data_IF_226323120669
#
_entry.id   IF_226323120669
#
_cell.length_a   1.000
_cell.length_b   1.000
_cell.length_c   1.000
_cell.angle_alpha   90.00
_cell.angle_beta   90.00
_cell.angle_gamma   90.00
#
_symmetry.space_group_name_H-M   'P 1'
#
loop_
_entity.id
_entity.type
_entity.pdbx_description
1 polymer ?
#
# COMPACT_ATOMS: atom_id res chain seq x y z
N UNK A 1 -5.94 -28.72 -4.04
CA UNK A 1 -6.77 -27.85 -2.85
C UNK A 1 -6.56 -26.36 -3.78
N UNK A 2 -7.99 -25.88 -4.23
CA UNK A 2 -8.22 -24.34 -4.24
C UNK A 2 -8.00 -23.50 -3.39
N UNK A 3 -8.62 -24.04 -2.14
CA UNK A 3 -8.42 -23.03 -0.71
C UNK A 3 -7.41 -22.49 -0.82
N UNK A 4 -6.17 -23.52 -0.72
CA UNK A 4 -4.87 -22.36 -0.60
C UNK A 4 -4.30 -21.25 -1.35
N UNK A 5 -5.08 -21.00 -2.65
CA UNK A 5 -5.00 -20.14 -3.47
C UNK A 5 -6.02 -18.42 -2.89
N UNK A 6 -6.89 -18.50 -1.92
CA UNK A 6 -7.64 -18.11 -1.72
C UNK A 6 -6.80 -16.96 -0.53
N UNK A 7 -7.45 -15.64 -0.78
CA UNK A 7 -7.13 -14.59 0.25
C UNK A 7 -7.10 -15.41 1.61
N UNK A 8 -6.57 -15.06 2.73
CA UNK A 8 -6.22 -15.48 4.26
C UNK A 8 -7.53 -14.26 4.40
N UNK A 9 -8.48 -14.87 5.18
CA UNK A 9 -9.92 -14.78 6.07
C UNK A 9 -9.62 -13.38 6.64
N UNK A 10 -8.32 -13.61 7.55
CA UNK A 10 -7.78 -12.50 8.57
C UNK A 10 -7.34 -11.04 7.17
N UNK A 11 -8.55 -9.94 7.37
CA UNK A 11 -7.94 -8.84 6.87
C UNK A 11 -6.76 -8.27 8.23
N UNK A 12 -6.13 -7.22 7.92
CA UNK A 12 -5.14 -6.01 8.48
C UNK A 12 -5.30 -5.04 8.29
N UNK A 13 -5.66 -4.26 9.48
CA UNK A 13 -5.48 -2.45 9.25
C UNK A 13 -4.07 -2.06 9.23
N UNK A 14 -3.91 -1.30 8.00
CA UNK A 14 -3.04 -0.50 7.59
C UNK A 14 -2.97 0.81 7.09
N UNK A 15 -2.28 1.48 7.16
CA UNK A 15 -2.14 3.20 6.43
C UNK A 15 -1.57 2.82 5.14
N UNK A 16 -1.28 3.60 4.34
CA UNK A 16 -0.66 4.05 2.71
C UNK A 16 0.76 3.84 3.26
N UNK A 17 1.56 2.79 2.68
CA UNK A 17 3.05 3.36 2.88
C UNK A 17 3.70 3.61 1.43
N UNK A 18 2.73 4.80 1.20
CA UNK A 18 3.45 5.26 -0.21
C UNK A 18 4.65 6.81 0.45
N UNK A 19 4.59 7.09 1.40
CA UNK A 19 4.97 7.97 2.20
C UNK A 19 6.04 9.35 1.31
N UNK A 20 5.10 9.87 0.21
CA UNK A 20 5.60 10.77 -0.97
C UNK A 20 6.24 10.48 -1.73
N UNK A 21 7.88 10.42 -1.51
CA UNK A 21 8.90 10.54 -2.61
C UNK A 21 9.05 9.24 -3.01
N UNK A 22 9.31 8.10 -1.42
CA UNK A 22 9.65 7.02 -1.78
C UNK A 22 8.39 6.02 -0.64
N UNK A 23 8.28 5.30 -0.71
CA UNK A 23 7.65 3.72 -0.23
C UNK A 23 8.33 4.16 1.34
N UNK A 24 7.34 3.41 2.23
CA UNK A 24 7.76 3.60 3.85
C UNK A 24 9.24 2.71 3.82
N UNK A 25 9.34 1.13 2.84
CA UNK A 25 10.40 0.58 2.93
C UNK A 25 11.69 1.08 2.42
N UNK A 26 11.57 2.11 1.61
CA UNK A 26 12.52 2.70 0.90
C UNK A 26 12.68 2.39 -0.33
N UNK A 27 12.29 0.94 -0.31
CA UNK A 27 12.66 0.49 -1.93
C UNK A 27 11.95 0.67 -3.07
N UNK A 28 10.76 1.25 -3.10
CA UNK A 28 9.80 2.00 -4.04
C UNK A 28 10.35 3.49 -4.61
N UNK A 29 10.59 4.12 -4.97
CA UNK A 29 10.35 5.23 -5.43
C UNK A 29 9.09 5.54 -6.34
N UNK A 30 8.31 6.62 -5.63
CA UNK A 30 6.84 6.80 -6.43
C UNK A 30 7.48 7.94 -8.08
N UNK A 31 6.81 7.60 -8.83
CA UNK A 31 7.15 8.27 -9.86
C UNK A 31 6.26 9.49 -10.11
N UNK A 32 5.37 9.94 -9.47
CA UNK A 32 4.17 11.05 -9.72
C UNK A 32 4.46 11.63 -7.97
N UNK A 33 3.83 12.98 -7.43
CA UNK A 33 4.19 13.61 -6.33
C UNK A 33 1.97 13.38 -6.16
N UNK A 34 1.60 12.35 -5.15
CA UNK A 34 0.21 12.58 -4.95
C UNK A 34 -0.34 13.57 -4.23
N UNK A 35 -1.42 13.75 -4.22
CA UNK A 35 -2.23 14.91 -3.91
C UNK A 35 -1.78 14.86 -2.41
N UNK A 36 -1.02 14.11 -1.44
CA UNK A 36 -0.59 14.51 0.05
C UNK A 36 0.69 15.30 -0.12
N UNK A 37 1.60 15.38 -1.95
CA UNK A 37 2.59 15.97 -1.15
C UNK A 37 4.25 14.93 -0.55
N UNK A 38 4.62 15.08 -0.03
CA UNK A 38 5.88 15.00 0.98
C UNK A 38 5.32 14.18 2.00
N UNK A 39 4.20 15.16 2.27
CA UNK A 39 3.54 14.33 3.48
C UNK A 39 3.58 12.40 3.78
N UNK A 40 2.91 12.13 4.97
CA UNK A 40 2.43 10.47 5.09
C UNK A 40 1.05 10.93 4.32
N UNK A 41 0.74 9.82 4.07
CA UNK A 41 -0.89 9.43 3.46
C UNK A 41 -1.59 9.52 4.28
N UNK A 42 -2.56 10.09 4.61
CA UNK A 42 -3.35 9.77 5.80
C UNK A 42 -4.23 8.69 5.29
N UNK A 43 -5.27 7.87 4.32
CA UNK A 43 -5.23 7.27 3.84
C UNK A 43 -5.25 5.63 4.83
N UNK A 44 -5.97 4.89 5.60
CA UNK A 44 -6.07 3.41 6.16
C UNK A 44 -7.12 2.75 5.89
N UNK A 45 -6.85 1.66 5.57
CA UNK A 45 -7.55 0.65 4.69
C UNK A 45 -7.53 -0.87 5.34
N UNK A 46 -8.29 -1.99 5.23
CA UNK A 46 -7.98 -3.51 5.42
C UNK A 46 -7.77 -4.11 4.58
N UNK A 47 -6.69 -4.84 4.22
CA UNK A 47 -6.38 -5.03 3.72
C UNK A 47 -5.44 -6.99 3.95
N UNK A 48 -5.86 -7.79 3.68
CA UNK A 48 -5.31 -9.38 3.37
C UNK A 48 -3.48 -9.45 3.53
N UNK A 49 -3.18 -8.19 3.16
CA UNK A 49 -1.65 -8.52 3.35
C UNK A 49 -1.21 -8.75 4.90
N UNK A 50 -0.72 -9.41 5.35
CA UNK A 50 0.11 -9.53 6.59
C UNK A 50 1.26 -8.47 6.98
N UNK A 51 1.35 -7.76 7.97
CA UNK A 51 2.46 -7.20 8.19
C UNK A 51 4.08 -7.56 8.10
N UNK A 52 3.77 -9.16 8.36
CA UNK A 52 5.27 -9.80 8.21
C UNK A 52 5.74 -9.39 6.66
N UNK A 53 4.88 -9.50 5.72
CA UNK A 53 4.93 -9.57 4.50
C UNK A 53 5.95 -8.29 4.14
N UNK A 54 6.92 -8.53 3.16
CA UNK A 54 7.81 -7.62 2.91
C UNK A 54 7.17 -6.16 1.74
N UNK A 55 6.01 -6.73 1.49
CA UNK A 55 5.54 -6.40 -0.10
C UNK A 55 4.42 -4.67 0.64
N UNK A 56 4.86 -3.51 -0.34
CA UNK A 56 4.43 -2.28 -0.01
C UNK A 56 2.65 -2.42 -0.37
N UNK A 57 1.84 -1.71 0.57
CA UNK A 57 0.52 -1.42 0.15
C UNK A 57 0.33 -0.02 -0.19
N UNK A 58 -0.75 0.30 -1.30
CA UNK A 58 -0.77 1.41 -1.56
C UNK A 58 -2.28 1.78 -1.27
N UNK A 59 -2.63 2.78 -0.95
CA UNK A 59 -4.26 3.17 -0.53
C UNK A 59 -4.40 3.47 -2.28
N UNK A 60 -6.06 3.19 -2.89
CA UNK A 60 -6.53 3.07 -3.87
C UNK A 60 -6.00 4.26 -4.80
N UNK A 61 -6.07 5.55 -4.34
CA UNK A 61 -5.86 6.79 -4.50
C UNK A 61 -4.47 6.96 -5.03
N UNK A 62 -3.34 6.29 -4.41
CA UNK A 62 -2.15 6.73 -4.53
C UNK A 62 -1.54 5.89 -5.97
N UNK A 63 -2.69 4.27 -5.70
CA UNK A 63 -1.97 3.35 -7.06
C UNK A 63 -2.48 4.12 -7.94
N UNK A 64 -3.85 4.44 -8.39
CA UNK A 64 -4.42 5.20 -9.34
C UNK A 64 -3.61 6.39 -10.15
N UNK A 65 -2.99 7.28 -8.88
CA UNK A 65 -2.69 8.12 -9.63
C UNK A 65 -1.12 7.57 -10.54
N UNK A 66 -0.17 6.23 -9.43
CA UNK A 66 0.88 5.87 -10.44
C UNK A 66 0.81 5.45 -11.70
N UNK A 67 -0.54 4.60 -11.57
CA UNK A 67 -1.02 3.61 -12.74
C UNK A 67 -1.74 4.61 -13.66
N UNK A 68 -2.81 5.49 -13.75
CA UNK A 68 -3.48 6.37 -14.94
C UNK A 68 -2.50 6.80 -15.44
#
# INVERSE_FOLDING_TARGET
QRLKQRNPLKLWHRHCQCKGKKSENNTYTNTITHQHGDSPCPNEFETSYSPDRPEIVYCEQCYNAEIA
#
